data_IF_541869811214
#
_entry.id   IF_541869811214
#
_cell.length_a   1.000
_cell.length_b   1.000
_cell.length_c   1.000
_cell.angle_alpha   90.00
_cell.angle_beta   90.00
_cell.angle_gamma   90.00
#
_symmetry.space_group_name_H-M   'P 1'
#
loop_
_entity.id
_entity.type
_entity.pdbx_description
1 polymer ?
#
# COMPACT_ATOMS: atom_id res chain seq x y z
N UNK A 1 -77.90 14.32 -16.16
CA UNK A 1 -77.04 15.29 -15.78
C UNK A 1 -75.98 14.27 -14.75
N UNK A 2 -74.91 15.09 -14.30
CA UNK A 2 -73.85 14.72 -13.10
C UNK A 2 -73.98 14.35 -11.69
N UNK A 3 -73.73 13.54 -11.10
CA UNK A 3 -73.13 13.89 -9.92
C UNK A 3 -72.21 13.26 -9.45
N UNK A 4 -71.02 14.10 -9.36
CA UNK A 4 -69.77 13.58 -9.46
C UNK A 4 -69.77 13.41 -6.94
N UNK A 5 -69.27 12.47 -6.78
CA UNK A 5 -68.62 12.61 -5.55
C UNK A 5 -67.61 11.50 -5.08
N UNK A 6 -66.63 11.89 -4.95
CA UNK A 6 -65.53 10.78 -4.68
C UNK A 6 -65.49 9.87 -3.52
N UNK A 7 -65.54 8.72 -3.81
CA UNK A 7 -64.99 7.76 -2.70
C UNK A 7 -64.08 7.82 -2.54
N UNK A 8 -63.52 8.12 -1.15
CA UNK A 8 -62.16 8.18 -0.39
C UNK A 8 -61.26 6.71 -0.62
N UNK A 9 -60.36 6.03 -0.81
CA UNK A 9 -60.16 4.99 -0.26
C UNK A 9 -58.87 4.97 1.15
N UNK A 10 -59.85 3.80 1.89
CA UNK A 10 -58.87 3.08 2.37
C UNK A 10 -57.99 3.67 3.92
N UNK A 11 -58.95 3.99 5.13
CA UNK A 11 -58.83 4.18 6.14
C UNK A 11 -57.66 3.40 6.85
N UNK A 12 -57.72 1.52 6.09
CA UNK A 12 -57.54 0.45 6.34
C UNK A 12 -55.55 0.38 6.19
N UNK A 13 -55.29 1.34 4.93
CA UNK A 13 -53.71 1.32 4.22
C UNK A 13 -52.83 2.20 5.57
N UNK A 14 -53.42 3.31 5.85
CA UNK A 14 -52.65 3.83 6.92
C UNK A 14 -52.61 2.93 8.21
N UNK A 15 -53.34 2.69 8.47
CA UNK A 15 -53.10 1.87 9.97
C UNK A 15 -51.95 0.72 9.65
N UNK A 16 -52.10 -0.12 8.51
CA UNK A 16 -51.47 -1.27 8.55
C UNK A 16 -49.89 -0.43 8.35
N UNK A 17 -49.49 0.82 7.84
CA UNK A 17 -48.49 1.12 7.68
C UNK A 17 -47.61 2.17 8.63
N UNK A 18 -48.60 2.72 9.44
CA UNK A 18 -48.51 3.24 10.93
C UNK A 18 -47.88 1.94 12.10
N UNK A 19 -48.79 0.73 12.10
CA UNK A 19 -48.17 -0.25 13.03
C UNK A 19 -46.96 -0.96 12.21
N UNK A 20 -46.69 -0.92 11.08
CA UNK A 20 -45.32 -1.30 10.12
C UNK A 20 -44.65 -0.49 10.91
N UNK A 21 -44.32 0.86 11.22
CA UNK A 21 -43.28 1.97 10.71
C UNK A 21 -43.21 1.78 12.81
N UNK A 22 -43.77 2.09 13.33
CA UNK A 22 -44.11 1.73 14.73
C UNK A 22 -43.30 0.29 15.00
N UNK A 23 -43.60 -0.98 14.44
CA UNK A 23 -43.07 -1.95 14.60
C UNK A 23 -41.08 -1.73 14.25
N UNK A 24 -40.94 -1.29 13.05
CA UNK A 24 -39.66 -0.59 12.97
C UNK A 24 -38.93 0.02 13.52
N UNK A 25 -39.78 1.08 14.01
CA UNK A 25 -38.66 2.30 15.44
C UNK A 25 -38.94 1.50 16.51
N UNK A 26 -39.69 0.51 17.33
CA UNK A 26 -39.39 0.12 18.21
C UNK A 26 -38.69 -1.17 18.26
N UNK A 27 -37.83 -1.66 17.11
CA UNK A 27 -37.22 -2.88 16.70
C UNK A 27 -35.94 -2.16 16.65
N UNK A 28 -35.54 -1.02 16.09
CA UNK A 28 -34.66 -0.08 16.14
C UNK A 28 -34.26 0.69 17.07
N UNK A 29 -35.43 1.26 18.11
CA UNK A 29 -35.34 1.81 19.29
C UNK A 29 -34.92 0.64 20.16
N UNK A 30 -34.96 -0.59 20.11
CA UNK A 30 -34.74 -1.89 21.06
C UNK A 30 -33.10 -2.59 20.64
N UNK A 31 -32.76 -2.09 19.67
CA UNK A 31 -31.34 -2.68 19.05
C UNK A 31 -30.05 -2.01 19.59
N UNK A 32 -31.30 -0.11 19.71
CA UNK A 32 -29.98 0.98 20.41
C UNK A 32 -29.92 0.98 21.72
N UNK A 33 -30.84 0.26 22.31
CA UNK A 33 -31.28 0.49 23.76
C UNK A 33 -30.45 -0.73 24.05
N UNK A 34 -30.20 -1.74 23.69
CA UNK A 34 -29.56 -2.92 23.78
C UNK A 34 -28.19 -3.18 24.08
N UNK A 35 -27.63 -1.81 23.35
CA UNK A 35 -26.22 -1.25 23.39
C UNK A 35 -25.49 -0.72 24.47
N UNK A 36 -26.72 -0.33 25.59
CA UNK A 36 -26.28 0.82 26.69
C UNK A 36 -25.42 0.12 27.46
N UNK A 37 -25.41 -1.41 27.62
CA UNK A 37 -24.78 -1.86 28.86
C UNK A 37 -24.15 -3.72 28.33
N UNK A 38 -23.12 -3.86 27.74
CA UNK A 38 -22.43 -5.11 27.69
C UNK A 38 -22.46 -5.52 25.95
N UNK A 39 -21.64 -6.10 25.26
CA UNK A 39 -21.39 -5.82 23.74
C UNK A 39 -22.35 -6.98 23.20
N UNK A 40 -22.80 -6.38 22.15
CA UNK A 40 -23.83 -6.60 20.70
C UNK A 40 -22.92 -8.19 20.21
N UNK A 41 -23.71 -9.18 20.04
CA UNK A 41 -23.40 -10.40 19.66
C UNK A 41 -23.98 -10.90 18.02
N UNK A 42 -23.80 -9.69 17.26
CA UNK A 42 -24.20 -9.59 15.67
C UNK A 42 -22.99 -9.58 14.73
N UNK A 43 -21.67 -8.96 15.53
CA UNK A 43 -20.78 -8.96 14.28
C UNK A 43 -20.32 -10.70 15.03
N UNK A 44 -19.78 -11.59 13.78
CA UNK A 44 -19.63 -12.69 13.96
C UNK A 44 -18.27 -12.73 14.65
N UNK A 45 -18.29 -14.25 15.62
CA UNK A 45 -17.44 -14.23 16.67
C UNK A 45 -16.14 -14.79 16.20
N UNK A 46 -15.87 -14.95 15.01
CA UNK A 46 -13.97 -15.67 14.86
C UNK A 46 -13.08 -14.95 14.23
N UNK A 47 -12.75 -13.97 14.42
CA UNK A 47 -11.68 -13.09 14.25
C UNK A 47 -11.20 -11.86 15.43
N UNK A 48 -10.64 -12.36 16.51
CA UNK A 48 -9.94 -11.23 17.45
C UNK A 48 -9.93 -9.89 16.51
N UNK A 49 -10.12 -8.91 16.89
CA UNK A 49 -10.15 -7.54 15.95
C UNK A 49 -8.83 -7.82 16.35
N UNK A 50 -7.64 -7.33 15.72
CA UNK A 50 -6.19 -7.00 16.03
C UNK A 50 -6.17 -5.46 16.26
N UNK A 51 -5.69 -5.03 17.22
CA UNK A 51 -5.21 -3.65 17.90
C UNK A 51 -4.94 -2.84 16.74
N UNK A 52 -4.91 -2.01 16.89
CA UNK A 52 -4.08 -0.61 15.98
C UNK A 52 -2.05 -1.19 16.30
N UNK A 53 -2.30 -1.56 17.55
CA UNK A 53 -0.51 -2.08 17.80
C UNK A 53 -0.28 -2.94 16.99
N UNK A 54 -0.79 -3.63 17.08
CA UNK A 54 -0.91 -5.39 16.54
C UNK A 54 -0.99 -5.58 14.68
N UNK A 55 -1.70 -4.30 14.61
CA UNK A 55 -1.62 -4.18 12.91
C UNK A 55 -0.05 -3.32 11.98
N UNK A 56 0.24 -2.29 13.14
CA UNK A 56 1.63 -1.50 13.02
C UNK A 56 2.72 -2.33 13.36
N UNK A 57 2.77 -3.57 14.07
CA UNK A 57 3.53 -4.84 14.08
C UNK A 57 3.53 -5.66 13.20
N UNK A 58 2.35 -6.07 12.55
CA UNK A 58 2.72 -7.17 11.38
C UNK A 58 3.16 -5.76 10.02
N UNK A 59 2.77 -5.02 9.88
CA UNK A 59 3.35 -3.69 8.89
C UNK A 59 4.89 -3.69 9.13
N UNK A 60 5.57 -3.61 10.71
CA UNK A 60 6.64 -3.93 10.40
C UNK A 60 7.38 -4.83 9.75
N UNK A 61 7.09 -5.99 10.46
CA UNK A 61 7.17 -7.19 9.90
C UNK A 61 7.24 -7.20 8.43
N UNK A 62 6.62 -7.33 7.48
CA UNK A 62 5.88 -6.93 6.20
C UNK A 62 6.76 -6.14 6.02
N UNK A 63 7.24 -5.13 6.10
CA UNK A 63 8.16 -3.96 5.58
C UNK A 63 9.51 -4.32 5.63
N UNK A 64 10.16 -5.28 6.61
CA UNK A 64 11.42 -5.95 6.84
C UNK A 64 11.49 -7.03 5.47
N UNK A 65 10.75 -7.88 5.66
CA UNK A 65 10.41 -9.04 4.64
C UNK A 65 10.54 -8.12 2.95
N UNK A 66 9.82 -7.05 2.64
CA UNK A 66 10.13 -6.81 1.21
C UNK A 66 11.00 -6.11 0.76
N UNK A 67 11.84 -5.12 2.53
CA UNK A 67 13.45 -5.04 2.38
C UNK A 67 14.58 -5.66 2.02
N UNK A 68 13.96 -6.98 2.24
CA UNK A 68 14.60 -8.50 2.60
C UNK A 68 14.97 -9.16 1.26
N UNK A 69 13.92 -8.95 0.85
CA UNK A 69 13.60 -9.59 -0.57
C UNK A 69 14.17 -8.58 -1.87
N UNK A 70 14.55 -7.40 -1.75
CA UNK A 70 15.21 -6.44 -2.36
C UNK A 70 16.41 -6.62 -1.84
N UNK A 71 16.82 -6.64 -0.91
CA UNK A 71 18.14 -6.67 -1.00
C UNK A 71 18.82 -8.27 -1.45
N UNK A 72 18.28 -9.60 -1.47
CA UNK A 72 18.52 -10.62 -1.68
C UNK A 72 18.71 -10.32 -3.70
N UNK A 73 17.58 -9.77 -4.06
CA UNK A 73 17.22 -9.72 -5.44
C UNK A 73 18.32 -9.23 -5.68
N UNK A 74 18.93 -7.89 -5.62
CA UNK A 74 19.79 -7.32 -5.36
C UNK A 74 20.96 -7.79 -5.88
N UNK A 75 21.40 -8.45 -4.69
CA UNK A 75 22.70 -9.23 -4.59
C UNK A 75 23.09 -10.14 -5.61
N UNK A 76 21.76 -11.26 -5.35
CA UNK A 76 22.04 -12.32 -6.65
C UNK A 76 22.26 -11.62 -8.36
N UNK A 77 22.02 -10.59 -8.64
CA UNK A 77 21.25 -9.74 -9.82
C UNK A 77 23.33 -8.86 -9.89
N UNK A 78 23.70 -8.44 -9.15
CA UNK A 78 24.99 -7.73 -8.73
C UNK A 78 25.89 -8.87 -9.20
N UNK A 79 25.95 -10.10 -8.29
CA UNK A 79 27.10 -11.05 -8.47
C UNK A 79 26.44 -11.84 -9.81
N UNK A 80 25.69 -11.80 -10.77
CA UNK A 80 25.30 -12.40 -11.85
C UNK A 80 26.17 -11.64 -13.16
N UNK A 81 25.61 -10.54 -12.88
CA UNK A 81 25.86 -9.53 -14.16
C UNK A 81 26.86 -8.61 -13.78
N UNK A 82 26.90 -8.29 -12.64
CA UNK A 82 27.63 -6.96 -12.50
C UNK A 82 29.47 -7.57 -12.32
N UNK A 83 29.59 -8.19 -11.30
CA UNK A 83 30.89 -8.60 -10.68
C UNK A 83 31.69 -9.74 -11.70
N UNK A 84 30.74 -10.50 -12.38
CA UNK A 84 31.30 -11.23 -12.89
C UNK A 84 31.11 -11.03 -14.49
N UNK A 85 30.96 -10.15 -15.13
CA UNK A 85 30.99 -10.25 -16.97
C UNK A 85 31.45 -8.86 -17.14
N UNK A 86 31.72 -8.61 -18.29
CA UNK A 86 32.38 -7.16 -19.34
C UNK A 86 31.11 -6.82 -19.83
N UNK A 87 29.62 -6.82 -19.09
CA UNK A 87 28.82 -5.93 -18.87
C UNK A 87 29.17 -4.59 -18.55
N UNK A 88 29.21 -3.37 -19.87
CA UNK A 88 29.46 -2.00 -19.17
C UNK A 88 28.22 -1.40 -18.98
N UNK A 89 28.03 -1.96 -17.32
CA UNK A 89 26.71 -1.27 -16.47
C UNK A 89 27.00 -0.27 -16.37
N UNK A 90 26.51 0.53 -16.98
CA UNK A 90 26.44 2.31 -16.73
C UNK A 90 25.27 2.75 -15.28
N UNK A 91 26.00 1.93 -14.23
CA UNK A 91 25.11 2.41 -12.97
C UNK A 91 25.22 3.82 -12.96
N UNK A 92 23.73 4.54 -12.91
CA UNK A 92 23.70 5.90 -12.48
C UNK A 92 23.67 6.17 -11.08
N UNK A 93 23.87 5.14 -9.86
CA UNK A 93 23.68 5.82 -8.90
C UNK A 93 22.15 6.60 -8.38
N UNK A 94 21.63 7.06 -9.25
CA UNK A 94 20.48 7.55 -9.24
C UNK A 94 19.08 6.91 -9.60
N UNK A 95 18.11 7.79 -8.48
CA UNK A 95 16.71 6.59 -8.63
C UNK A 95 15.74 7.67 -8.50
N UNK A 96 14.53 7.58 -9.31
CA UNK A 96 13.70 8.24 -9.81
C UNK A 96 12.75 8.73 -8.48
N UNK A 97 13.27 8.58 -6.96
CA UNK A 97 12.84 8.82 -5.88
C UNK A 97 13.88 9.86 -5.73
N UNK A 98 15.06 10.17 -5.72
CA UNK A 98 15.93 11.39 -5.06
C UNK A 98 15.53 12.59 -5.26
N UNK A 99 14.29 13.54 -6.00
CA UNK A 99 13.50 14.31 -5.47
C UNK A 99 12.38 14.12 -4.60
N UNK A 100 12.40 13.29 -3.79
CA UNK A 100 11.66 13.00 -2.64
C UNK A 100 12.71 13.94 -1.29
N UNK A 101 14.17 13.83 -1.20
CA UNK A 101 14.58 14.08 -0.69
C UNK A 101 14.71 13.46 0.78
N UNK A 102 14.20 11.90 0.82
CA UNK A 102 13.38 11.56 2.11
C UNK A 102 14.93 11.14 2.82
N UNK A 103 14.74 11.52 4.13
CA UNK A 103 15.79 10.70 4.70
C UNK A 103 15.94 9.29 4.79
N UNK A 104 17.52 9.14 4.61
CA UNK A 104 18.05 7.74 4.61
C UNK A 104 18.25 7.43 6.09
N UNK A 105 18.90 7.78 6.79
CA UNK A 105 19.27 7.53 8.06
C UNK A 105 18.18 7.56 9.31
N UNK A 106 18.24 6.67 10.09
CA UNK A 106 17.12 6.52 11.24
C UNK A 106 16.84 7.85 11.95
N UNK A 107 18.02 8.32 12.68
CA UNK A 107 18.37 9.35 13.34
C UNK A 107 17.26 10.87 12.71
N UNK A 108 17.77 10.78 11.51
CA UNK A 108 16.72 12.02 11.08
C UNK A 108 15.46 11.76 10.60
N UNK A 109 15.17 10.34 10.39
CA UNK A 109 13.94 10.23 10.29
C UNK A 109 13.16 10.03 11.48
N UNK A 110 13.44 9.83 12.06
CA UNK A 110 13.29 10.11 14.04
C UNK A 110 12.64 11.26 14.34
N UNK A 111 13.36 12.41 13.31
CA UNK A 111 12.69 13.58 13.97
C UNK A 111 11.08 14.00 13.10
N UNK A 112 11.11 13.44 11.92
CA UNK A 112 9.54 13.63 11.43
C UNK A 112 8.24 12.93 12.32
N UNK A 113 7.30 13.96 12.20
CA UNK A 113 6.17 13.66 12.88
C UNK A 113 5.45 12.39 12.23
N UNK A 114 4.19 11.96 12.72
CA UNK A 114 4.03 10.24 11.91
C UNK A 114 3.58 10.69 10.58
N UNK A 115 2.46 12.16 10.37
CA UNK A 115 2.26 12.48 9.38
C UNK A 115 2.85 12.49 7.92
N UNK A 116 4.26 12.83 8.51
CA UNK A 116 5.30 13.63 7.47
C UNK A 116 5.60 12.13 6.89
N UNK A 117 5.79 11.20 8.11
CA UNK A 117 6.64 9.85 7.72
C UNK A 117 5.48 9.02 6.92
N UNK A 118 4.64 9.09 7.20
CA UNK A 118 3.07 8.59 6.15
C UNK A 118 3.34 8.59 5.36
N UNK A 119 3.48 10.09 5.01
CA UNK A 119 3.87 10.85 3.83
C UNK A 119 4.42 10.18 2.72
N UNK A 120 5.50 10.03 2.91
CA UNK A 120 6.92 9.65 2.94
C UNK A 120 6.87 8.28 2.23
N UNK A 121 6.68 7.60 3.41
CA UNK A 121 6.14 5.97 3.10
C UNK A 121 5.27 6.02 1.56
N UNK A 122 4.11 6.70 1.60
CA UNK A 122 3.12 6.45 1.08
C UNK A 122 3.63 6.79 -0.62
N UNK A 123 4.69 8.14 -0.36
CA UNK A 123 4.87 8.97 -1.69
C UNK A 123 5.99 7.57 -2.37
N UNK A 124 6.98 6.71 -1.56
CA UNK A 124 7.51 5.87 -2.17
C UNK A 124 6.94 4.88 -3.10
N UNK A 125 5.85 4.04 -2.01
CA UNK A 125 5.49 3.11 -2.38
C UNK A 125 4.54 3.38 -3.81
N UNK A 126 3.43 4.51 -4.01
CA UNK A 126 2.37 5.03 -5.29
C UNK A 126 3.82 4.88 -6.56
N UNK A 127 5.06 5.92 -6.38
CA UNK A 127 5.96 5.96 -7.18
C UNK A 127 6.58 4.31 -7.73
N UNK A 128 6.88 3.55 -7.04
CA UNK A 128 7.18 2.46 -7.04
C UNK A 128 6.18 1.49 -8.11
N UNK A 129 4.91 1.49 -7.57
CA UNK A 129 4.02 0.46 -8.37
C UNK A 129 4.02 0.24 -9.89
N UNK A 130 4.44 1.25 -10.88
CA UNK A 130 4.58 0.60 -12.07
C UNK A 130 6.14 0.41 -12.16
N UNK A 131 7.10 0.93 -12.14
CA UNK A 131 8.44 0.54 -12.35
C UNK A 131 8.07 -1.63 -11.83
N UNK A 132 7.69 -1.53 -10.70
CA UNK A 132 7.76 -2.73 -9.87
C UNK A 132 6.82 -3.80 -10.50
N UNK A 133 5.95 -3.75 -11.64
CA UNK A 133 4.77 -3.90 -11.91
C UNK A 133 5.42 -4.83 -14.01
N UNK A 134 6.48 -3.71 -13.91
CA UNK A 134 6.97 -3.59 -14.90
C UNK A 134 8.05 -4.57 -15.55
N UNK A 135 8.62 -4.36 -13.68
CA UNK A 135 10.02 -5.69 -13.40
C UNK A 135 9.54 -7.19 -13.48
N UNK A 136 8.42 -6.88 -12.81
CA UNK A 136 7.82 -8.75 -12.48
C UNK A 136 7.58 -8.94 -13.95
N UNK A 137 7.37 -8.21 -14.46
CA UNK A 137 6.77 -9.03 -16.11
C UNK A 137 7.64 -8.64 -16.97
N UNK A 138 8.77 -8.10 -17.03
CA UNK A 138 10.06 -7.71 -18.22
C UNK A 138 10.99 -9.27 -17.54
N UNK A 139 11.06 -9.55 -16.46
CA UNK A 139 12.06 -10.70 -15.67
C UNK A 139 11.18 -11.83 -16.14
N UNK A 140 9.81 -12.19 -15.81
CA UNK A 140 9.22 -12.88 -16.92
C UNK A 140 9.25 -13.52 -17.97
N UNK A 141 10.07 -12.61 -19.15
CA UNK A 141 9.84 -12.45 -20.20
C UNK A 141 11.57 -13.47 -20.38
N UNK A 142 12.52 -13.31 -19.47
CA UNK A 142 13.95 -13.43 -19.65
C UNK A 142 14.09 -15.16 -19.34
N UNK A 143 14.47 -15.98 -20.01
CA UNK A 143 14.49 -17.24 -20.06
C UNK A 143 15.99 -17.84 -19.07
N UNK A 144 16.82 -16.58 -19.04
CA UNK A 144 18.02 -16.37 -17.82
C UNK A 144 17.95 -16.73 -16.53
N UNK A 145 16.93 -15.67 -15.51
CA UNK A 145 16.31 -15.56 -14.63
C UNK A 145 15.71 -16.94 -13.92
N UNK A 146 16.31 -17.13 -12.62
CA UNK A 146 16.10 -18.33 -11.57
C UNK A 146 14.41 -18.46 -11.77
N UNK A 147 13.92 -19.32 -11.24
CA UNK A 147 12.66 -19.26 -10.96
C UNK A 147 12.52 -18.63 -9.49
N UNK A 148 13.32 -18.71 -8.56
CA UNK A 148 13.37 -18.40 -7.44
C UNK A 148 13.29 -16.65 -6.96
N UNK A 149 14.34 -15.77 -8.62
CA UNK A 149 14.14 -14.40 -8.44
C UNK A 149 12.71 -13.93 -8.88
N UNK A 150 11.84 -14.96 -9.80
CA UNK A 150 10.80 -14.99 -10.43
C UNK A 150 10.11 -15.04 -9.02
N UNK A 151 9.92 -15.80 -8.48
CA UNK A 151 8.73 -15.82 -6.84
C UNK A 151 9.11 -14.97 -6.30
N UNK A 152 10.24 -14.25 -5.73
CA UNK A 152 10.42 -13.23 -4.81
C UNK A 152 10.14 -11.98 -5.09
N UNK A 153 10.77 -11.62 -6.92
CA UNK A 153 9.97 -10.15 -7.30
C UNK A 153 8.51 -10.06 -7.62
N UNK A 154 8.12 -10.87 -7.68
CA UNK A 154 6.07 -11.08 -7.23
C UNK A 154 5.79 -10.97 -6.11
N UNK A 155 6.68 -11.70 -4.48
CA UNK A 155 6.67 -11.50 -3.86
C UNK A 155 6.48 -10.11 -3.05
N UNK A 156 7.53 -9.39 -3.80
CA UNK A 156 7.83 -8.03 -3.30
C UNK A 156 6.83 -7.20 -4.06
N UNK A 157 6.51 -7.28 -5.26
CA UNK A 157 5.36 -6.19 -5.52
C UNK A 157 4.24 -6.74 -4.73
N UNK A 158 3.68 -7.94 -4.11
CA UNK A 158 2.52 -7.98 -3.32
C UNK A 158 2.63 -7.48 -2.13
N UNK A 159 4.27 -7.22 -1.32
CA UNK A 159 4.00 -6.77 -0.39
C UNK A 159 4.33 -5.34 -0.02
N UNK A 160 4.73 -4.69 -1.04
CA UNK A 160 4.18 -3.33 -1.47
C UNK A 160 2.99 -2.75 -1.64
N UNK A 161 2.08 -3.42 -2.36
CA UNK A 161 0.48 -3.27 -2.44
C UNK A 161 -0.05 -3.36 -1.28
N UNK A 162 -0.13 -4.50 0.00
CA UNK A 162 -0.14 -4.80 1.10
C UNK A 162 0.42 -3.55 2.05
N UNK A 163 1.31 -3.25 1.56
CA UNK A 163 1.88 -1.88 2.83
C UNK A 163 1.41 -0.55 1.91
N UNK A 164 0.77 -0.74 1.13
CA UNK A 164 0.27 0.75 0.44
C UNK A 164 -0.83 0.34 0.97
N UNK A 165 -1.87 -0.20 0.91
CA UNK A 165 -3.27 -0.48 1.22
C UNK A 165 -3.40 -0.32 2.63
N UNK A 166 -2.06 -0.69 3.84
CA UNK A 166 -2.15 -0.42 5.05
C UNK A 166 -2.39 1.00 5.41
N UNK A 167 -1.10 1.75 4.97
CA UNK A 167 -1.08 3.18 4.94
C UNK A 167 -2.08 4.18 4.78
N UNK A 168 -2.49 4.10 3.67
CA UNK A 168 -3.97 4.29 2.94
C UNK A 168 -4.92 4.08 4.07
N UNK A 169 -5.11 2.54 4.30
CA UNK A 169 -6.52 2.82 6.06
C UNK A 169 -6.09 3.24 6.67
N UNK A 170 -4.95 3.52 6.94
CA UNK A 170 -4.48 4.24 8.57
C UNK A 170 -4.64 5.70 8.71
N UNK A 171 -4.21 6.07 7.16
CA UNK A 171 -4.07 7.64 6.98
C UNK A 171 -4.90 7.82 5.86
N UNK A 172 -6.10 8.11 5.84
CA UNK A 172 -6.97 8.97 4.78
C UNK A 172 -6.62 10.24 4.40
N UNK A 173 -6.61 11.05 5.06
CA UNK A 173 -6.53 11.89 5.07
C UNK A 173 -5.59 12.76 4.10
N UNK A 174 -4.27 11.96 4.06
CA UNK A 174 -2.89 12.22 3.10
C UNK A 174 -2.47 11.78 2.24
N UNK A 175 -3.70 11.04 1.56
CA UNK A 175 -3.54 9.86 0.10
C UNK A 175 -3.84 11.80 -0.84
N UNK A 176 -4.72 12.26 -0.82
CA UNK A 176 -4.92 13.08 -2.14
C UNK A 176 -3.57 14.49 -2.11
N UNK A 177 -3.09 14.57 -0.76
CA UNK A 177 -1.83 15.85 -0.75
C UNK A 177 -1.03 14.48 -1.54
N UNK A 178 -0.37 13.32 -1.13
CA UNK A 178 0.34 12.83 -1.95
C UNK A 178 0.48 12.86 -3.51
N UNK A 179 -0.86 12.10 -3.64
CA UNK A 179 -0.57 12.32 -5.20
C UNK A 179 -0.84 13.36 -5.94
N UNK A 180 -1.41 14.52 -5.44
CA UNK A 180 -1.51 15.91 -6.14
C UNK A 180 -0.13 16.41 -6.02
N UNK A 181 0.63 15.68 -4.93
CA UNK A 181 2.46 16.88 -4.66
C UNK A 181 3.31 15.42 -5.91
N UNK A 182 2.52 14.11 -6.14
CA UNK A 182 3.59 12.97 -7.43
C UNK A 182 3.26 14.00 -8.75
N UNK A 183 1.71 14.35 -9.16
CA UNK A 183 1.32 15.09 -10.20
C UNK A 183 1.73 16.55 -10.04
N UNK A 184 2.50 17.22 -9.24
CA UNK A 184 2.91 18.42 -9.76
C UNK A 184 4.28 18.62 -9.79
N UNK A 185 5.22 17.74 -9.05
CA UNK A 185 6.25 17.14 -8.93
C UNK A 185 7.18 16.36 -10.58
N UNK A 186 6.02 15.94 -11.15
CA UNK A 186 6.17 15.14 -12.24
C UNK A 186 7.74 13.66 -12.32
N UNK A 187 7.28 13.77 -10.64
CA UNK A 187 8.20 12.71 -10.36
C UNK A 187 8.31 11.23 -10.97
N UNK A 188 8.40 10.92 -11.82
CA UNK A 188 8.10 9.63 -12.87
C UNK A 188 9.46 8.74 -13.04
N UNK A 189 8.96 7.30 -13.26
CA UNK A 189 10.14 6.24 -13.64
C UNK A 189 9.55 6.35 -14.62
N UNK A 190 10.81 6.95 -16.03
CA UNK A 190 10.71 6.76 -17.77
C UNK A 190 11.82 5.49 -18.16
N UNK A 191 12.02 4.26 -17.40
CA UNK A 191 12.83 3.33 -17.94
C UNK A 191 12.73 2.14 -18.52
N UNK A 192 11.03 2.50 -18.48
CA UNK A 192 10.73 1.63 -19.65
C UNK A 192 11.35 0.95 -20.71
N UNK A 193 11.79 2.09 -21.43
CA UNK A 193 12.26 1.75 -22.92
C UNK A 193 13.73 1.29 -22.92
N UNK A 194 14.36 1.33 -21.44
CA UNK A 194 15.38 0.89 -21.49
C UNK A 194 15.41 -0.98 -21.17
N UNK A 195 14.46 -0.64 -20.06
CA UNK A 195 13.98 -2.07 -19.59
C UNK A 195 14.00 -3.13 -20.61
N UNK A 196 13.08 -2.54 -21.64
CA UNK A 196 12.43 -3.23 -22.78
C UNK A 196 13.55 -3.26 -24.25
N UNK A 197 14.51 -2.63 -23.67
CA UNK A 197 15.19 -2.72 -25.34
C UNK A 197 16.05 -3.70 -25.88
N UNK A 198 16.59 -4.21 -27.36
CA UNK A 198 16.89 -5.42 -27.63
C UNK A 198 18.24 -5.19 -27.48
N UNK A 199 19.01 -4.13 -26.94
CA UNK A 199 20.14 -3.59 -26.57
C UNK A 199 20.55 -4.46 -24.66
N UNK A 200 21.01 -5.18 -24.82
CA UNK A 200 21.47 -6.26 -23.95
C UNK A 200 22.06 -5.51 -22.95
N UNK A 201 23.24 -4.69 -22.93
CA UNK A 201 23.59 -3.82 -21.99
C UNK A 201 22.56 -2.76 -21.28
N UNK A 202 22.09 -2.05 -22.36
CA UNK A 202 21.03 -1.05 -21.69
C UNK A 202 19.88 -1.61 -21.07
N UNK A 203 19.59 -2.99 -21.67
CA UNK A 203 18.35 -3.47 -20.19
C UNK A 203 18.90 -4.00 -19.31
N UNK A 204 20.29 -4.70 -18.94
CA UNK A 204 20.83 -4.93 -17.85
C UNK A 204 21.29 -3.96 -17.08
N UNK A 205 21.38 -2.50 -17.61
CA UNK A 205 21.97 -1.35 -16.45
C UNK A 205 20.38 -0.60 -16.37
N UNK A 206 19.02 -0.93 -16.87
CA UNK A 206 18.43 -0.69 -16.32
C UNK A 206 17.65 -1.35 -15.27
N UNK A 207 17.58 -2.52 -15.47
CA UNK A 207 17.43 -3.93 -14.25
C UNK A 207 18.25 -3.42 -13.30
N UNK A 208 19.62 -3.28 -13.23
CA UNK A 208 20.76 -2.97 -11.73
C UNK A 208 19.93 -1.77 -11.64
N UNK A 209 19.45 -0.97 -12.12
CA UNK A 209 19.28 0.14 -11.74
C UNK A 209 18.08 0.49 -10.83
N UNK A 210 17.35 -0.13 -11.34
CA UNK A 210 15.92 -0.72 -11.00
C UNK A 210 16.07 -0.91 -9.24
N UNK A 211 16.81 -2.43 -8.95
CA UNK A 211 17.16 -3.17 -8.36
C UNK A 211 17.49 -2.34 -7.20
N UNK A 212 18.90 -2.00 -7.48
CA UNK A 212 19.72 -1.01 -6.50
C UNK A 212 19.14 -0.32 -5.75
N UNK A 213 17.47 0.81 -6.59
CA UNK A 213 16.67 1.86 -6.25
C UNK A 213 16.04 1.13 -5.35
N UNK A 214 15.29 -0.09 -5.46
CA UNK A 214 14.35 -0.86 -4.85
C UNK A 214 14.93 -0.91 -3.31
N UNK A 215 15.75 -1.42 -3.37
CA UNK A 215 16.84 -2.37 -2.25
C UNK A 215 16.92 -0.67 -1.34
N UNK A 216 17.29 0.54 -1.94
CA UNK A 216 17.46 1.54 -1.40
C UNK A 216 16.08 1.95 -0.52
N UNK A 217 15.22 2.35 -1.09
CA UNK A 217 13.97 2.79 -0.99
C UNK A 217 13.19 1.51 -0.09
N UNK A 218 12.79 0.43 -0.02
CA UNK A 218 12.60 -0.30 1.03
C UNK A 218 13.37 -0.60 2.15
N UNK A 219 14.28 -0.20 2.13
CA UNK A 219 14.93 0.20 3.52
C UNK A 219 14.61 1.39 3.91
N UNK A 220 14.21 2.49 3.81
CA UNK A 220 13.67 3.85 3.67
C UNK A 220 12.30 3.36 4.30
N UNK A 221 11.71 2.65 3.19
CA UNK A 221 9.91 1.98 3.73
C UNK A 221 10.30 1.90 5.25
N UNK A 222 11.10 0.41 5.64
CA UNK A 222 11.64 -0.54 6.54
C UNK A 222 11.57 0.61 7.95
N UNK A 223 12.44 1.34 7.71
CA UNK A 223 12.91 2.51 8.93
C UNK A 223 11.65 3.09 9.22
N UNK A 224 10.58 3.68 8.58
CA UNK A 224 9.61 4.73 8.78
C UNK A 224 9.16 3.84 9.39
N UNK A 225 8.40 2.78 8.46
CA UNK A 225 7.21 1.86 9.42
C UNK A 225 7.76 1.23 10.76
N UNK A 226 8.74 1.14 10.72
CA UNK A 226 9.26 0.57 12.20
C UNK A 226 9.38 1.85 13.41
N UNK A 227 9.64 2.87 12.81
CA UNK A 227 9.40 4.09 14.11
C UNK A 227 7.96 4.66 13.96
N UNK A 228 7.16 4.18 13.19
CA UNK A 228 5.81 4.21 13.83
C UNK A 228 4.88 3.54 14.12
N UNK A 229 5.78 1.68 14.18
CA UNK A 229 5.23 0.89 14.91
C UNK A 229 6.06 1.11 16.42
N UNK A 230 7.16 1.75 16.61
CA UNK A 230 7.60 2.30 18.14
C UNK A 230 6.87 2.91 18.99
N UNK A 231 6.36 4.17 18.04
CA UNK A 231 5.71 5.03 18.60
C UNK A 231 4.07 4.79 19.12
N UNK A 232 3.73 4.33 18.17
CA UNK A 232 2.13 3.15 18.74
C UNK A 232 2.78 2.52 19.98
N UNK A 233 3.81 1.47 20.05
CA UNK A 233 3.75 0.67 21.01
C UNK A 233 4.53 1.45 22.25
N UNK A 234 5.11 2.82 22.10
CA UNK A 234 6.01 2.88 23.10
C UNK A 234 7.39 2.64 23.50
N UNK A 235 7.64 1.75 22.08
CA UNK A 235 8.63 1.04 22.88
C UNK A 235 9.43 0.73 21.31
N UNK A 236 10.47 1.04 21.21
CA UNK A 236 11.87 0.05 20.24
C UNK A 236 12.37 -0.75 21.25
#
# INVERSE_FOLDING_TARGET
>A
MAVSMCSQPDRWIFSLKHHRSCLLLLLVMSNLLLCQGNVCPSCSPDTPLKSLTDLFIDAAWLSHYFHNLSAIMFKEFDEKYAQGKQCHIKATNSCHTDPLHAPEEREEAQQLNNEDLSKLILFILYIWNKPLHHLTKELQSLKEVSQTILTRVTENEKMSDKLQAFIESQFKQIIVPVLQKISDTRITWSGLSSLTSSDEDRRHSEFYNLFHCLRRDSRKVDIYIKILACRMRKRC
#
